data_IF_699676812275
#
_entry.id   IF_699676812275
#
_cell.length_a   1.000
_cell.length_b   1.000
_cell.length_c   1.000
_cell.angle_alpha   90.00
_cell.angle_beta   90.00
_cell.angle_gamma   90.00
#
_symmetry.space_group_name_H-M   'P 1'
#
loop_
_entity.id
_entity.type
_entity.pdbx_description
1 polymer ?
#
# COMPACT_ATOMS: atom_id res chain seq x y z
N UNK A 1 76.52 -31.15 -10.12
CA UNK A 1 75.47 -31.20 -9.20
C UNK A 1 74.53 -29.88 -9.39
N UNK A 2 73.67 -29.45 -9.27
CA UNK A 2 72.58 -28.63 -9.30
C UNK A 2 71.24 -28.97 -10.63
N UNK A 3 70.95 -30.26 -10.22
CA UNK A 3 69.46 -30.05 -11.12
C UNK A 3 68.28 -29.87 -10.50
N UNK A 4 68.01 -28.59 -10.72
CA UNK A 4 66.54 -28.24 -10.25
C UNK A 4 65.73 -27.94 -11.49
N UNK A 5 65.04 -28.51 -12.47
CA UNK A 5 64.37 -28.17 -13.10
C UNK A 5 63.10 -27.64 -12.93
N UNK A 6 62.52 -26.86 -13.49
CA UNK A 6 61.18 -26.48 -14.01
C UNK A 6 60.20 -27.02 -12.82
N UNK A 7 58.69 -25.99 -11.98
CA UNK A 7 57.87 -25.83 -11.68
C UNK A 7 57.26 -24.48 -11.82
N UNK A 8 57.29 -23.61 -13.27
CA UNK A 8 56.44 -22.38 -13.07
C UNK A 8 54.87 -22.68 -13.82
N UNK A 9 54.07 -23.70 -12.78
CA UNK A 9 52.69 -23.34 -13.03
C UNK A 9 52.21 -21.79 -12.51
N UNK A 10 52.01 -21.01 -13.55
CA UNK A 10 50.79 -19.79 -13.34
C UNK A 10 49.19 -20.48 -13.44
N UNK A 11 49.02 -20.77 -12.37
CA UNK A 11 47.40 -21.37 -12.13
C UNK A 11 46.64 -19.63 -12.06
N UNK A 12 46.59 -19.68 -13.33
CA UNK A 12 45.16 -18.36 -13.69
C UNK A 12 43.78 -19.41 -12.49
N UNK A 13 43.41 -18.45 -11.62
CA UNK A 13 41.72 -18.37 -10.96
C UNK A 13 41.02 -17.46 -11.64
N UNK A 14 40.72 -17.79 -12.50
CA UNK A 14 39.56 -16.66 -12.87
C UNK A 14 38.45 -16.76 -11.81
N UNK A 15 38.66 -15.73 -10.86
CA UNK A 15 37.58 -15.55 -9.79
C UNK A 15 35.96 -15.32 -10.95
N UNK A 16 34.94 -15.85 -10.63
CA UNK A 16 34.02 -15.16 -11.30
C UNK A 16 33.44 -14.43 -10.20
N UNK A 17 33.15 -13.05 -10.52
CA UNK A 17 32.74 -12.26 -9.61
C UNK A 17 31.20 -12.57 -9.91
N UNK A 18 30.59 -12.72 -8.81
CA UNK A 18 29.08 -13.08 -8.60
C UNK A 18 28.22 -11.70 -8.16
N UNK A 19 28.71 -10.84 -9.12
CA UNK A 19 27.37 -9.42 -8.74
C UNK A 19 25.94 -9.77 -8.36
N UNK A 20 26.00 -9.50 -6.83
CA UNK A 20 24.72 -10.16 -6.44
C UNK A 20 23.99 -8.26 -6.53
N UNK A 21 22.88 -8.51 -7.64
CA UNK A 21 22.70 -7.12 -7.88
C UNK A 21 21.19 -7.48 -6.34
N UNK A 22 21.32 -6.75 -5.34
CA UNK A 22 21.03 -6.72 -4.04
C UNK A 22 19.53 -6.07 -4.49
N UNK A 23 18.65 -6.32 -5.05
CA UNK A 23 16.92 -5.76 -5.15
C UNK A 23 16.45 -5.01 -3.79
N UNK A 24 17.32 -4.04 -3.27
CA UNK A 24 16.65 -3.17 -1.88
C UNK A 24 15.15 -2.94 -1.90
N UNK A 25 14.36 -3.98 -1.58
CA UNK A 25 13.12 -3.93 -0.94
C UNK A 25 12.81 -2.27 -0.11
N UNK A 26 12.89 -1.56 -0.80
CA UNK A 26 13.31 0.26 -0.02
C UNK A 26 11.46 0.14 0.25
N UNK A 27 11.53 0.29 1.82
CA UNK A 27 10.12 0.38 2.43
C UNK A 27 9.67 1.76 1.52
N UNK A 28 8.45 2.18 1.59
CA UNK A 28 7.73 3.12 1.01
C UNK A 28 8.10 4.57 1.65
N UNK A 29 8.13 4.57 3.66
CA UNK A 29 9.04 5.39 4.19
C UNK A 29 10.13 5.80 3.41
N UNK A 30 11.15 4.40 3.59
CA UNK A 30 12.44 4.99 2.88
C UNK A 30 12.93 5.38 1.68
N UNK A 31 11.67 5.53 0.55
CA UNK A 31 11.99 5.64 -0.45
C UNK A 31 11.30 6.95 -0.46
N UNK A 32 10.18 7.53 0.54
CA UNK A 32 10.21 8.88 0.58
C UNK A 32 10.77 9.77 1.11
N UNK A 33 11.80 9.27 1.99
CA UNK A 33 12.72 10.16 2.97
C UNK A 33 13.87 10.28 1.88
N UNK A 34 14.12 9.62 1.17
CA UNK A 34 15.47 9.62 -0.30
C UNK A 34 14.59 11.26 -1.34
N UNK A 35 13.50 10.83 -1.40
CA UNK A 35 12.64 11.56 -2.39
C UNK A 35 13.04 13.33 -1.84
N UNK A 36 12.65 13.02 -0.38
CA UNK A 36 12.84 14.50 0.48
C UNK A 36 14.20 14.96 0.38
N UNK A 37 15.50 13.99 0.52
CA UNK A 37 16.74 14.27 0.63
C UNK A 37 17.17 15.00 -0.81
N UNK A 38 16.99 13.87 -1.82
CA UNK A 38 17.27 14.59 -3.41
C UNK A 38 16.48 16.12 -3.27
N UNK A 39 15.39 16.14 -2.87
CA UNK A 39 14.76 17.59 -3.46
C UNK A 39 15.39 18.90 -2.54
N UNK A 40 16.25 18.72 -1.40
CA UNK A 40 16.99 19.55 -0.39
C UNK A 40 17.80 19.77 -1.09
N UNK A 41 18.60 18.87 -1.78
CA UNK A 41 19.93 19.14 -2.55
C UNK A 41 19.86 20.34 -3.81
N UNK A 42 18.14 19.39 -4.81
CA UNK A 42 18.05 19.90 -5.87
C UNK A 42 17.49 21.63 -5.57
N UNK A 43 16.83 21.82 -4.65
CA UNK A 43 16.39 23.35 -4.18
C UNK A 43 18.20 24.09 -3.69
N UNK A 44 18.76 23.58 -3.11
CA UNK A 44 20.39 24.27 -3.17
C UNK A 44 20.73 24.77 -4.32
N UNK A 45 20.64 23.90 -5.41
CA UNK A 45 21.47 24.24 -7.18
C UNK A 45 20.64 24.70 -7.83
N UNK A 46 19.03 25.46 -7.10
CA UNK A 46 18.44 25.69 -7.95
C UNK A 46 17.75 24.98 -8.80
N UNK A 47 18.15 23.87 -9.12
CA UNK A 47 17.56 23.07 -10.70
C UNK A 47 16.19 22.71 -10.54
N UNK A 48 15.39 23.65 -11.02
CA UNK A 48 14.05 24.01 -11.31
C UNK A 48 13.36 22.54 -11.87
N UNK A 49 14.05 22.36 -12.78
CA UNK A 49 13.82 20.77 -13.54
C UNK A 49 13.83 19.69 -12.81
N UNK A 50 14.56 19.41 -11.90
CA UNK A 50 15.00 18.12 -10.69
C UNK A 50 13.95 18.29 -9.93
N UNK A 51 13.88 19.82 -8.85
CA UNK A 51 12.56 19.95 -8.29
C UNK A 51 11.37 19.73 -8.72
N UNK A 52 11.31 19.96 -9.82
CA UNK A 52 9.62 19.67 -10.20
C UNK A 52 9.55 17.99 -10.54
N UNK A 53 10.69 17.50 -11.33
CA UNK A 53 10.14 15.91 -11.00
C UNK A 53 10.00 15.27 -9.60
N UNK A 54 10.80 15.45 -8.28
CA UNK A 54 11.04 15.16 -7.66
C UNK A 54 9.68 15.38 -6.62
N UNK A 55 9.23 16.68 -7.04
CA UNK A 55 7.92 17.02 -6.47
C UNK A 55 6.88 15.63 -6.93
N UNK A 56 6.99 15.79 -8.08
CA UNK A 56 5.97 14.51 -8.75
C UNK A 56 6.54 13.57 -8.43
N UNK A 57 7.24 13.18 -7.86
CA UNK A 57 8.16 11.37 -7.14
C UNK A 57 7.33 11.26 -5.93
N UNK A 58 7.45 12.77 -5.23
CA UNK A 58 7.02 12.48 -3.86
C UNK A 58 5.71 12.28 -3.90
N UNK A 59 4.76 13.22 -4.46
CA UNK A 59 3.11 12.92 -4.77
C UNK A 59 2.77 11.76 -4.88
N UNK A 60 3.25 11.16 -6.11
CA UNK A 60 3.14 9.51 -6.38
C UNK A 60 3.65 8.68 -5.13
N UNK A 61 4.72 8.62 -5.13
CA UNK A 61 5.43 7.53 -3.74
C UNK A 61 4.04 8.57 -2.62
N UNK A 62 3.59 9.15 -2.33
CA UNK A 62 2.51 8.95 -0.87
C UNK A 62 1.20 8.93 -1.80
N UNK A 63 1.01 8.64 -2.84
CA UNK A 63 -0.21 8.19 -3.47
C UNK A 63 -0.76 6.62 -3.49
N UNK A 64 0.75 6.00 -3.55
CA UNK A 64 0.96 4.57 -3.82
C UNK A 64 0.97 4.21 -2.49
N UNK A 65 2.25 4.85 -1.53
CA UNK A 65 2.40 4.41 -0.13
C UNK A 65 1.24 4.59 0.72
N UNK A 66 -0.43 5.31 0.27
CA UNK A 66 -0.56 5.63 1.62
C UNK A 66 -1.88 4.70 1.77
N UNK A 67 -1.38 4.02 2.92
CA UNK A 67 -2.83 3.35 3.43
C UNK A 67 -3.73 4.49 4.03
N UNK A 68 -3.63 6.22 4.04
CA UNK A 68 -4.24 7.71 3.73
C UNK A 68 -5.91 6.59 2.36
N UNK A 69 -5.26 6.25 1.36
CA UNK A 69 -6.12 6.52 0.56
C UNK A 69 -6.77 4.54 0.43
N UNK A 70 -6.38 4.12 1.17
CA UNK A 70 -6.93 2.82 1.68
C UNK A 70 -7.66 3.40 3.01
N UNK A 71 -7.85 3.79 3.78
CA UNK A 71 -8.64 4.15 4.77
C UNK A 71 -9.26 5.19 4.58
N UNK A 72 -9.05 6.08 3.75
CA UNK A 72 -10.36 7.54 3.18
C UNK A 72 -11.83 6.00 2.41
N UNK A 73 -10.71 5.05 1.42
CA UNK A 73 -11.97 4.02 0.62
C UNK A 73 -12.81 3.39 1.72
N UNK A 74 -12.01 2.80 2.86
CA UNK A 74 -12.88 2.16 4.27
C UNK A 74 -13.79 3.02 4.79
N UNK A 75 -13.74 4.06 5.05
CA UNK A 75 -13.99 5.00 5.80
C UNK A 75 -15.26 5.48 5.03
N UNK A 76 -15.23 5.60 3.85
CA UNK A 76 -16.25 5.70 2.80
C UNK A 76 -17.02 4.34 2.52
N UNK A 77 -16.79 3.49 2.23
CA UNK A 77 -17.27 2.23 2.43
C UNK A 77 -18.35 1.76 3.55
N UNK A 78 -18.15 2.49 4.76
CA UNK A 78 -18.65 2.19 6.10
C UNK A 78 -19.51 2.68 6.16
N UNK A 79 -19.07 4.37 5.80
CA UNK A 79 -20.55 5.21 5.69
C UNK A 79 -21.49 4.90 4.57
N UNK A 80 -21.26 4.64 3.56
CA UNK A 80 -22.23 3.94 2.94
C UNK A 80 -22.99 2.80 3.47
N UNK A 81 -22.19 1.82 4.00
CA UNK A 81 -23.33 0.89 4.78
C UNK A 81 -24.23 1.52 6.07
N UNK A 82 -23.34 2.53 6.42
CA UNK A 82 -24.00 2.83 7.48
C UNK A 82 -25.95 3.75 7.30
N UNK A 83 -25.48 4.15 5.70
CA UNK A 83 -26.57 4.53 5.29
C UNK A 83 -27.65 3.73 4.59
N UNK A 84 -26.95 2.72 4.66
CA UNK A 84 -28.02 1.46 3.73
C UNK A 84 -28.48 1.05 4.97
N UNK A 85 -28.21 0.44 6.54
CA UNK A 85 -28.53 0.34 7.54
C UNK A 85 -30.01 1.25 7.82
N UNK A 86 -29.50 2.32 8.03
CA UNK A 86 -30.82 3.53 8.42
C UNK A 86 -31.94 3.47 7.17
N UNK A 87 -31.19 3.12 5.71
CA UNK A 87 -32.62 2.89 5.20
C UNK A 87 -33.43 1.61 5.34
N UNK A 88 -32.78 0.57 5.32
CA UNK A 88 -33.50 -0.67 6.21
C UNK A 88 -34.14 -0.78 7.36
N UNK A 89 -33.75 0.09 8.06
CA UNK A 89 -34.35 0.49 9.47
C UNK A 89 -35.96 1.40 9.17
N UNK A 90 -35.42 2.37 8.36
CA UNK A 90 -36.99 3.03 7.75
C UNK A 90 -37.58 1.92 7.23
N UNK A 91 -37.28 1.39 6.49
CA UNK A 91 -38.00 0.04 5.76
C UNK A 91 -38.56 -0.62 6.83
N UNK A 92 -38.26 -1.07 7.51
CA UNK A 92 -38.28 -2.10 8.80
C UNK A 92 -39.79 -1.58 9.49
N UNK A 93 -39.79 0.14 9.85
CA UNK A 93 -40.62 0.83 10.47
C UNK A 93 -41.95 0.55 9.31
N UNK A 94 -41.94 0.85 8.00
CA UNK A 94 -43.40 0.94 7.43
C UNK A 94 -43.92 -1.13 7.00
N UNK A 95 -42.79 -1.73 7.07
CA UNK A 95 -43.09 -3.04 7.33
C UNK A 95 -44.29 -3.50 8.68
N UNK A 96 -43.29 -2.72 9.85
CA UNK A 96 -43.83 -3.11 10.91
C UNK A 96 -45.91 -2.42 10.87
N UNK A 97 -46.10 -1.69 10.26
CA UNK A 97 -47.11 -1.22 9.65
C UNK A 97 -48.19 -1.93 9.25
N UNK A 98 -47.79 -2.76 8.35
CA UNK A 98 -47.82 -3.45 7.22
C UNK A 98 -48.12 -4.74 7.72
N UNK A 99 -47.74 -5.39 8.83
CA UNK A 99 -47.73 -6.19 9.70
C UNK A 99 -46.86 -7.84 8.97
N UNK A 100 -46.12 -7.62 7.87
CA UNK A 100 -45.34 -8.29 6.97
C UNK A 100 -44.14 -8.61 7.57
N UNK A 101 -44.25 -9.83 8.54
CA UNK A 101 -43.42 -10.43 9.33
C UNK A 101 -42.15 -11.13 8.62
N UNK A 102 -42.80 -11.52 7.37
CA UNK A 102 -41.55 -11.90 6.33
C UNK A 102 -40.24 -11.14 5.87
N UNK A 103 -40.96 -9.77 5.61
CA UNK A 103 -40.37 -8.83 4.94
C UNK A 103 -39.14 -7.98 5.98
N UNK A 104 -39.45 -8.16 7.43
CA UNK A 104 -39.02 -7.67 8.50
C UNK A 104 -37.88 -8.23 8.60
N UNK A 105 -37.87 -9.69 8.88
CA UNK A 105 -36.88 -10.83 9.30
C UNK A 105 -36.20 -10.71 7.98
N UNK A 106 -36.39 -10.54 6.77
CA UNK A 106 -35.45 -10.42 5.47
C UNK A 106 -34.52 -9.15 5.90
N UNK A 107 -35.00 -7.89 6.14
CA UNK A 107 -34.14 -6.51 6.02
C UNK A 107 -33.22 -6.75 7.55
N UNK A 108 -33.86 -7.51 8.37
CA UNK A 108 -32.96 -7.79 9.87
C UNK A 108 -31.71 -8.39 9.42
N UNK A 109 -31.74 -9.18 8.90
CA UNK A 109 -31.02 -10.49 8.13
C UNK A 109 -30.11 -9.56 7.41
N UNK A 110 -30.39 -9.05 6.77
CA UNK A 110 -29.10 -7.62 5.83
C UNK A 110 -28.72 -6.90 6.76
N UNK A 111 -29.44 -6.25 7.78
CA UNK A 111 -28.75 -5.51 8.58
C UNK A 111 -27.37 -5.75 9.44
N UNK A 112 -27.76 -7.21 9.66
CA UNK A 112 -26.60 -8.10 10.60
C UNK A 112 -25.83 -8.44 9.31
N UNK A 113 -25.74 -8.97 7.97
CA UNK A 113 -24.98 -8.64 7.08
C UNK A 113 -23.72 -7.73 7.23
N UNK A 114 -24.65 -6.39 7.21
CA UNK A 114 -23.68 -4.93 6.68
C UNK A 114 -23.05 -4.66 7.70
N UNK A 115 -23.38 -5.12 9.27
CA UNK A 115 -22.19 -4.58 10.55
C UNK A 115 -21.42 -5.61 10.44
N UNK A 116 -21.57 -6.72 10.17
CA UNK A 116 -20.20 -7.45 10.06
C UNK A 116 -19.53 -7.53 9.00
N UNK A 117 -20.01 -7.07 7.82
CA UNK A 117 -18.99 -6.25 6.99
C UNK A 117 -18.53 -5.21 7.32
N UNK A 118 -18.96 -4.18 8.24
CA UNK A 118 -18.29 -2.75 8.89
C UNK A 118 -17.35 -3.18 9.88
N UNK A 119 -17.62 -4.12 10.47
CA UNK A 119 -17.04 -4.78 11.57
C UNK A 119 -15.35 -5.25 11.20
N UNK A 120 -16.04 -6.11 10.24
CA UNK A 120 -14.49 -6.44 8.97
C UNK A 120 -13.52 -5.76 8.63
N UNK A 121 -14.39 -4.49 7.99
CA UNK A 121 -13.78 -3.75 7.35
C UNK A 121 -12.86 -2.39 8.37
N UNK A 122 -13.18 -2.55 9.70
CA UNK A 122 -13.05 -1.91 11.14
C UNK A 122 -11.31 -2.71 11.35
N UNK A 123 -11.93 -3.70 11.03
CA UNK A 123 -10.27 -4.68 12.00
C UNK A 123 -9.32 -5.04 10.63
N UNK A 124 -9.30 -4.40 9.31
CA UNK A 124 -8.16 -4.01 8.63
C UNK A 124 -7.56 -2.72 8.53
#
# INVERSE_FOLDING_TARGET
>A
MNFYKCIATASIIFVSINTSNAQNFQSCESKQQEIESKLKIAIQHNNTYEINGLKKALKENQIHCNNVTLKQKTDTKIKEKEIKIQKLKSEIQLEQKSGNLNKIKKKERKIEALENEIKTLKSQ
#
